data_IF_384249926855
#
_entry.id   IF_384249926855
#
_cell.length_a   1.000
_cell.length_b   1.000
_cell.length_c   1.000
_cell.angle_alpha   90.00
_cell.angle_beta   90.00
_cell.angle_gamma   90.00
#
_symmetry.space_group_name_H-M   'P 1'
#
loop_
_entity.id
_entity.type
_entity.pdbx_description
1 polymer ?
#
# COMPACT_ATOMS: atom_id res chain seq x y z
N UNK A 1 6.02 -4.60 -26.87
CA UNK A 1 4.82 -5.00 -26.21
C UNK A 1 5.10 -4.34 -24.84
N UNK A 2 4.33 -3.69 -24.01
CA UNK A 2 4.65 -2.65 -23.29
C UNK A 2 4.09 -3.49 -21.88
N UNK A 3 4.89 -3.79 -21.04
CA UNK A 3 4.87 -4.56 -19.96
C UNK A 3 3.31 -3.65 -19.08
N UNK A 4 2.24 -4.44 -18.83
CA UNK A 4 1.32 -3.99 -18.16
C UNK A 4 1.40 -3.33 -16.74
N UNK A 5 1.30 -1.80 -17.06
CA UNK A 5 1.53 -0.94 -15.48
C UNK A 5 1.21 -1.31 -14.14
N UNK A 6 1.91 -2.05 -13.35
CA UNK A 6 1.73 -2.17 -12.10
C UNK A 6 0.38 -1.19 -11.25
N UNK A 7 -0.65 -1.47 -11.12
CA UNK A 7 -1.88 -0.60 -10.35
C UNK A 7 -1.03 -0.14 -9.37
N UNK A 8 -0.95 1.58 -9.52
CA UNK A 8 -0.66 2.29 -8.31
C UNK A 8 -1.10 2.18 -7.12
N UNK A 9 -2.21 2.13 -7.07
CA UNK A 9 -2.53 1.28 -5.72
C UNK A 9 -2.14 0.39 -5.05
N UNK A 10 -1.58 -0.79 -5.73
CA UNK A 10 -0.94 -1.96 -5.15
C UNK A 10 0.38 -1.78 -4.54
N UNK A 11 1.23 -0.58 -6.01
CA UNK A 11 2.52 -0.32 -5.36
C UNK A 11 2.69 0.64 -3.83
N UNK A 12 1.71 1.58 -3.51
CA UNK A 12 1.42 2.36 -3.00
C UNK A 12 1.30 1.61 -1.44
N UNK A 13 0.16 0.61 -1.90
CA UNK A 13 -0.33 -0.60 -0.61
C UNK A 13 0.85 -1.10 -0.08
N UNK A 14 1.60 -1.76 -0.93
CA UNK A 14 2.74 -2.72 -0.51
C UNK A 14 3.91 -1.92 0.23
N UNK A 15 4.12 -0.64 -0.22
CA UNK A 15 5.01 0.34 0.74
C UNK A 15 4.76 0.96 2.18
N UNK A 16 3.30 1.31 1.99
CA UNK A 16 2.73 1.32 3.53
C UNK A 16 2.85 0.21 4.41
N UNK A 17 2.40 -0.92 3.48
CA UNK A 17 2.65 -2.56 4.46
C UNK A 17 4.00 -2.72 4.87
N UNK A 18 5.06 -2.22 3.87
CA UNK A 18 6.44 -2.58 4.41
C UNK A 18 6.85 -1.62 5.19
N UNK A 19 6.49 -0.33 5.29
CA UNK A 19 6.40 0.72 6.59
C UNK A 19 6.01 0.85 8.28
N UNK A 20 4.64 -0.39 8.27
CA UNK A 20 3.64 -0.85 8.84
C UNK A 20 4.43 -1.68 9.85
N UNK A 21 5.22 -3.00 9.22
CA UNK A 21 5.50 -3.94 9.74
C UNK A 21 7.43 -4.49 9.63
N UNK A 22 7.84 -2.65 9.32
CA UNK A 22 9.22 -2.71 9.04
C UNK A 22 9.98 -3.88 8.57
N UNK A 23 9.29 -4.45 7.82
CA UNK A 23 9.86 -5.26 6.62
C UNK A 23 11.08 -5.40 5.47
N UNK A 24 11.74 -5.95 5.18
CA UNK A 24 12.47 -6.05 3.63
C UNK A 24 11.48 -6.35 2.63
N UNK A 25 11.76 -5.96 1.49
CA UNK A 25 11.08 -5.68 0.11
C UNK A 25 11.08 -7.24 -0.15
N UNK A 26 11.39 -8.49 0.02
CA UNK A 26 11.47 -9.73 -0.39
C UNK A 26 10.30 -10.49 0.67
N UNK A 27 10.59 -9.87 2.21
CA UNK A 27 9.86 -10.46 3.28
C UNK A 27 8.11 -9.71 2.87
N UNK A 28 8.21 -8.36 2.53
CA UNK A 28 6.34 -8.09 2.63
C UNK A 28 5.88 -8.31 1.49
N UNK A 29 6.35 -8.95 0.08
CA UNK A 29 5.57 -9.59 -0.68
C UNK A 29 5.62 -11.17 -0.58
N UNK A 30 6.19 -11.69 0.28
CA UNK A 30 6.06 -13.00 0.92
C UNK A 30 4.92 -13.00 1.52
N UNK A 31 4.80 -12.14 2.53
CA UNK A 31 3.71 -11.99 3.97
C UNK A 31 2.29 -11.51 2.51
N UNK A 32 2.58 -10.83 1.51
CA UNK A 32 1.41 -10.59 0.82
C UNK A 32 0.74 -11.76 -0.29
N UNK A 33 1.78 -12.84 -0.08
CA UNK A 33 1.16 -14.17 -1.01
C UNK A 33 0.48 -14.71 0.22
N UNK A 34 0.45 -14.97 1.34
CA UNK A 34 0.19 -15.45 2.61
C UNK A 34 -1.24 -14.77 3.22
N UNK A 35 -0.90 -13.74 3.01
CA UNK A 35 -1.90 -13.08 3.62
C UNK A 35 -3.48 -12.56 2.36
N UNK A 36 -4.53 -13.19 2.32
CA UNK A 36 -5.39 -12.36 1.71
C UNK A 36 -6.39 -11.06 2.11
N UNK A 37 -5.96 -10.21 3.71
CA UNK A 37 -6.31 -8.92 4.10
C UNK A 37 -5.27 -8.20 3.10
N UNK A 38 -4.00 -8.47 2.99
CA UNK A 38 -2.78 -7.81 2.19
C UNK A 38 -3.26 -7.83 1.08
N UNK A 39 -3.97 -8.69 0.13
CA UNK A 39 -3.76 -8.92 -0.86
C UNK A 39 -5.25 -7.65 -1.17
N UNK A 40 -5.89 -7.73 -1.04
CA UNK A 40 -7.30 -6.63 -0.59
C UNK A 40 -7.03 -5.66 -0.81
N UNK A 41 -6.07 -5.39 0.80
CA UNK A 41 -5.65 -3.87 0.82
C UNK A 41 -5.16 -3.34 -0.25
N UNK A 42 -4.11 -3.85 -1.15
CA UNK A 42 -3.45 -3.52 -2.26
C UNK A 42 -4.46 -3.81 -3.26
N UNK A 43 -5.75 -3.96 -3.27
CA UNK A 43 -6.97 -4.07 -4.46
C UNK A 43 -7.04 -5.38 -5.25
N UNK A 44 -6.37 -6.16 -5.04
CA UNK A 44 -6.95 -7.71 -5.14
C UNK A 44 -8.48 -7.95 -4.98
N UNK A 45 -9.05 -8.15 -5.56
CA UNK A 45 -10.86 -8.72 -5.24
C UNK A 45 -10.44 -10.69 -4.75
N UNK A 46 -9.76 -11.28 -5.66
CA UNK A 46 -9.46 -12.36 -5.29
C UNK A 46 -8.44 -12.91 -4.87
N UNK A 47 -8.26 -14.15 -3.90
CA UNK A 47 -7.14 -14.68 -3.35
C UNK A 47 -5.66 -14.93 -4.54
N UNK A 48 -4.90 -14.60 -4.50
CA UNK A 48 -3.62 -14.25 -5.51
C UNK A 48 -2.63 -15.75 -4.76
N UNK A 49 -2.25 -16.43 -5.54
CA UNK A 49 -1.05 -17.35 -5.29
C UNK A 49 0.20 -17.22 -6.28
N UNK A 50 0.17 -15.88 -6.40
CA UNK A 50 1.70 -15.68 -7.06
C UNK A 50 1.84 -14.01 -6.62
N UNK A 51 3.02 -13.89 -7.13
CA UNK A 51 3.80 -12.73 -6.77
C UNK A 51 3.22 -11.62 -7.50
N UNK A 52 2.49 -10.30 -7.21
CA UNK A 52 2.07 -8.98 -7.27
C UNK A 52 2.72 -8.29 -8.57
N UNK A 53 4.22 -8.75 -8.82
CA UNK A 53 4.79 -8.32 -9.58
C UNK A 53 6.81 -8.83 -9.52
N UNK A 54 7.47 -8.28 -10.44
CA UNK A 54 8.68 -8.83 -10.00
C UNK A 54 9.39 -8.05 -8.85
N UNK A 55 10.33 -8.73 -7.87
CA UNK A 55 11.32 -8.03 -6.92
C UNK A 55 11.90 -6.80 -7.23
N UNK A 56 12.47 -6.69 -8.48
CA UNK A 56 13.05 -5.76 -9.29
C UNK A 56 12.83 -4.79 -9.60
N UNK A 57 11.53 -4.49 -9.81
CA UNK A 57 9.97 -3.63 -10.29
C UNK A 57 10.02 -2.88 -8.78
N UNK A 58 9.93 -3.94 -8.11
CA UNK A 58 9.28 -3.10 -6.52
C UNK A 58 10.83 -2.18 -5.98
N UNK A 59 12.26 -2.85 -6.42
CA UNK A 59 13.05 -2.18 -5.85
C UNK A 59 13.54 -0.85 -7.13
N UNK A 60 13.11 -1.01 -8.03
CA UNK A 60 13.18 0.18 -8.95
C UNK A 60 12.11 1.46 -8.90
N UNK A 61 11.04 1.17 -8.67
CA UNK A 61 10.18 1.77 -7.71
C UNK A 61 10.42 2.82 -6.80
N UNK A 62 10.67 2.11 -6.14
CA UNK A 62 11.48 2.48 -4.38
C UNK A 62 12.32 3.25 -4.69
N UNK A 63 13.32 3.16 -5.91
CA UNK A 63 14.45 3.62 -5.63
C UNK A 63 13.98 4.92 -6.51
N UNK A 64 13.34 4.91 -7.95
CA UNK A 64 12.62 6.35 -8.10
C UNK A 64 11.98 7.35 -7.54
N UNK A 65 11.09 6.90 -6.46
CA UNK A 65 10.56 8.07 -5.84
C UNK A 65 11.35 8.46 -4.79
N UNK A 66 12.81 7.03 -4.01
CA UNK A 66 13.34 7.76 -3.16
C UNK A 66 13.09 7.25 -1.52
N UNK A 67 13.82 7.86 -0.64
CA UNK A 67 13.43 7.89 0.77
C UNK A 67 11.91 8.99 0.82
N UNK A 68 12.72 10.50 0.11
CA UNK A 68 11.22 11.04 0.69
C UNK A 68 9.69 11.28 -0.31
N UNK A 69 9.72 9.93 -1.03
CA UNK A 69 8.93 9.83 -1.78
C UNK A 69 7.78 8.47 -0.50
N UNK A 70 8.76 7.94 -0.23
CA UNK A 70 8.30 6.63 0.47
C UNK A 70 7.73 7.58 1.93
N UNK A 71 8.47 8.27 2.41
CA UNK A 71 7.65 9.25 3.67
C UNK A 71 6.86 10.02 3.27
N UNK A 72 7.05 10.66 2.04
CA UNK A 72 5.11 11.45 1.82
C UNK A 72 4.25 10.78 1.60
N UNK A 73 4.17 9.52 0.80
CA UNK A 73 3.18 8.35 1.00
C UNK A 73 2.85 7.81 2.11
N UNK A 74 3.54 7.46 2.93
CA UNK A 74 3.22 7.85 4.49
C UNK A 74 2.36 8.95 5.08
N UNK A 75 2.98 9.89 5.26
CA UNK A 75 2.27 11.10 5.61
C UNK A 75 1.05 11.16 4.94
N UNK A 76 0.76 11.24 4.10
CA UNK A 76 -0.13 11.33 3.21
C UNK A 76 -1.35 10.37 3.47
N UNK A 77 -0.96 9.08 3.91
CA UNK A 77 -2.02 8.21 4.70
C UNK A 77 -2.31 8.66 5.82
N UNK A 78 -1.65 8.77 6.77
CA UNK A 78 -2.22 9.80 8.14
C UNK A 78 -2.73 10.75 7.86
N UNK A 79 -2.42 11.53 7.31
CA UNK A 79 -3.22 13.05 6.88
C UNK A 79 -4.35 12.63 6.73
N UNK A 80 -4.80 11.87 5.28
CA UNK A 80 -6.06 11.19 5.17
C UNK A 80 -6.53 10.42 6.23
N UNK A 81 -6.44 9.47 7.00
CA UNK A 81 -6.94 8.94 7.95
C UNK A 81 -7.11 10.25 9.33
N UNK A 82 -6.52 11.28 9.43
CA UNK A 82 -7.00 12.33 10.35
C UNK A 82 -8.13 12.96 10.06
N UNK A 83 -8.26 13.26 8.72
CA UNK A 83 -9.34 14.25 8.33
C UNK A 83 -10.62 13.16 8.33
N UNK A 84 -10.55 11.77 7.99
CA UNK A 84 -11.31 10.73 7.34
C UNK A 84 -12.23 11.11 9.44
N UNK A 85 -11.34 10.47 10.18
CA UNK A 85 -11.96 10.36 11.15
C UNK A 85 -12.52 12.19 12.10
N UNK A 86 -12.16 13.25 11.47
CA UNK A 86 -13.34 14.43 11.80
C UNK A 86 -13.98 14.51 11.06
N UNK A 87 -14.33 13.86 10.01
CA UNK A 87 -15.59 13.69 9.14
C UNK A 87 -16.75 12.94 9.36
N UNK A 88 -16.04 11.93 10.31
CA UNK A 88 -16.52 11.03 10.96
C UNK A 88 -17.41 11.07 12.30
N UNK A 89 -16.06 12.16 12.80
CA UNK A 89 -17.19 12.64 14.13
C UNK A 89 -17.77 13.83 13.84
N UNK A 90 -17.75 14.72 13.42
CA UNK A 90 -18.78 15.73 13.28
C UNK A 90 -19.98 15.07 12.14
N UNK A 91 -20.35 14.16 11.71
CA UNK A 91 -21.40 13.46 11.07
C UNK A 91 -22.21 12.99 12.35
N UNK A 92 -21.44 12.50 13.49
CA UNK A 92 -21.71 11.34 14.57
C UNK A 92 -22.52 13.19 15.50
N UNK A 93 -21.93 13.85 15.48
CA UNK A 93 -22.73 14.97 16.28
C UNK A 93 -23.70 15.78 16.03
N UNK A 94 -24.57 15.32 14.60
CA UNK A 94 -25.00 15.96 13.34
C UNK A 94 -26.61 15.06 13.71
N UNK A 95 -26.12 13.88 14.20
CA UNK A 95 -26.86 12.55 13.90
C UNK A 95 -27.53 12.28 15.66
N UNK A 96 -26.97 13.04 16.26
CA UNK A 96 -27.30 12.65 17.86
C UNK A 96 -28.24 14.25 17.87
#
# INVERSE_FOLDING_TARGET
MGVPSVPIRKIVGMIILKQMYNQSDEQVMERWLENPYRQYFTGEVNFQKKLPFDPTDFVHFRKRIGKKGAERILKLSIDIHEKSSKDTAIKKDFLS
#
